data_IF_333317655629
#
_entry.id   IF_333317655629
#
_cell.length_a   1.000
_cell.length_b   1.000
_cell.length_c   1.000
_cell.angle_alpha   90.00
_cell.angle_beta   90.00
_cell.angle_gamma   90.00
#
_symmetry.space_group_name_H-M   'P 1'
#
loop_
_entity.id
_entity.type
_entity.pdbx_description
1 polymer ?
#
# COMPACT_ATOMS: atom_id res chain seq x y z
N UNK A 1 22.58 -34.47 19.05
CA UNK A 1 22.49 -35.54 17.89
C UNK A 1 22.26 -35.49 16.60
N UNK A 2 23.07 -36.14 15.38
CA UNK A 2 23.17 -35.91 14.20
C UNK A 2 22.98 -37.01 13.81
N UNK A 3 21.67 -37.35 12.86
CA UNK A 3 21.25 -38.15 12.62
C UNK A 3 21.62 -38.25 11.18
N UNK A 4 22.55 -39.71 10.78
CA UNK A 4 23.18 -39.88 9.30
C UNK A 4 21.83 -40.29 8.59
N UNK A 5 21.17 -39.60 7.48
CA UNK A 5 20.47 -39.90 6.29
C UNK A 5 21.16 -40.85 5.43
N UNK A 6 20.52 -41.94 4.97
CA UNK A 6 20.73 -42.56 3.93
C UNK A 6 20.17 -41.85 2.47
N UNK A 7 20.56 -41.79 1.37
CA UNK A 7 20.34 -41.65 0.39
C UNK A 7 18.92 -41.49 -0.26
N UNK A 8 18.29 -43.03 0.28
CA UNK A 8 16.61 -43.31 0.39
C UNK A 8 16.28 -42.32 1.08
N UNK A 9 16.43 -41.76 2.69
CA UNK A 9 15.92 -41.20 3.17
C UNK A 9 15.98 -39.37 3.17
N UNK A 10 17.16 -38.84 1.84
CA UNK A 10 16.71 -37.07 1.87
C UNK A 10 15.83 -37.16 0.33
N UNK A 11 14.90 -37.62 0.80
CA UNK A 11 13.39 -37.58 0.31
C UNK A 11 13.05 -35.97 -0.11
N UNK A 12 12.87 -35.51 -1.00
CA UNK A 12 11.68 -33.81 -1.11
C UNK A 12 10.99 -33.78 -0.17
N UNK A 13 10.38 -32.79 0.52
CA UNK A 13 9.68 -32.44 1.50
C UNK A 13 9.00 -32.01 0.23
N UNK A 14 7.76 -32.45 0.29
CA UNK A 14 6.47 -31.63 -0.08
C UNK A 14 5.42 -30.66 0.37
N UNK A 15 5.00 -31.47 1.75
CA UNK A 15 4.45 -30.85 2.82
C UNK A 15 5.10 -30.83 3.96
N UNK A 16 4.34 -30.62 5.46
CA UNK A 16 4.53 -30.42 6.89
C UNK A 16 4.02 -32.19 7.25
N UNK A 17 3.22 -33.24 6.63
CA UNK A 17 2.95 -34.61 6.82
C UNK A 17 4.78 -35.08 6.31
N UNK A 18 5.66 -34.69 5.27
CA UNK A 18 6.87 -35.35 5.03
C UNK A 18 7.73 -35.34 6.36
N UNK A 19 7.46 -34.11 6.44
CA UNK A 19 8.69 -34.01 7.75
C UNK A 19 8.08 -34.65 8.84
N UNK A 20 6.55 -35.00 9.33
CA UNK A 20 6.29 -35.18 10.64
C UNK A 20 6.47 -36.91 10.27
N UNK A 21 6.08 -37.02 9.37
CA UNK A 21 6.67 -38.92 9.00
C UNK A 21 8.11 -39.15 9.21
N UNK A 22 8.46 -38.09 9.44
CA UNK A 22 10.10 -38.67 9.39
C UNK A 22 10.44 -38.14 11.03
N UNK A 23 10.34 -37.01 11.74
CA UNK A 23 10.29 -36.75 12.41
C UNK A 23 9.70 -37.53 14.07
N UNK A 24 8.57 -37.90 13.74
CA UNK A 24 7.70 -39.27 14.68
C UNK A 24 8.55 -39.94 14.84
N UNK A 25 9.02 -40.74 13.66
CA UNK A 25 10.48 -42.47 14.14
C UNK A 25 11.80 -41.57 14.55
N UNK A 26 11.93 -40.54 14.90
CA UNK A 26 12.65 -40.00 15.41
C UNK A 26 12.67 -39.86 16.98
N UNK A 27 11.68 -39.60 17.61
CA UNK A 27 11.22 -39.42 18.81
C UNK A 27 11.01 -40.65 19.06
N UNK A 28 9.67 -41.30 18.46
CA UNK A 28 9.49 -43.12 18.91
C UNK A 28 10.97 -43.92 19.14
N UNK A 29 11.81 -43.02 18.75
CA UNK A 29 12.89 -44.48 19.00
C UNK A 29 14.41 -44.17 20.10
N UNK A 30 13.69 -42.66 21.00
CA UNK A 30 14.61 -42.14 21.87
C UNK A 30 14.07 -42.44 23.24
N UNK A 31 14.66 -43.00 23.92
CA UNK A 31 14.74 -43.55 25.18
C UNK A 31 13.98 -42.89 25.92
N UNK A 32 12.89 -43.14 26.95
CA UNK A 32 11.62 -42.64 27.45
C UNK A 32 12.30 -41.28 28.43
N UNK A 33 13.44 -41.76 29.29
CA UNK A 33 14.32 -40.09 29.54
C UNK A 33 14.37 -39.22 28.93
N UNK A 34 14.48 -39.42 27.81
CA UNK A 34 14.48 -38.08 26.47
C UNK A 34 13.43 -37.94 26.00
N UNK A 35 12.67 -39.05 25.44
CA UNK A 35 11.06 -38.56 25.20
C UNK A 35 10.37 -36.94 26.07
N UNK A 36 10.70 -37.59 27.63
CA UNK A 36 10.01 -36.21 28.79
C UNK A 36 10.83 -34.95 28.33
N UNK A 37 12.15 -35.11 27.71
CA UNK A 37 12.59 -33.71 27.46
C UNK A 37 12.09 -32.84 25.97
N UNK A 38 12.14 -31.73 25.88
CA UNK A 38 11.65 -30.54 24.93
C UNK A 38 13.09 -30.70 23.68
N UNK A 39 12.80 -31.07 22.76
CA UNK A 39 13.81 -31.01 21.59
C UNK A 39 13.49 -29.99 20.59
N UNK A 40 15.16 -28.97 20.53
CA UNK A 40 14.56 -28.02 19.20
C UNK A 40 15.57 -28.94 17.88
N UNK A 41 14.71 -29.09 17.12
CA UNK A 41 15.21 -29.43 15.84
C UNK A 41 15.33 -28.81 14.76
N UNK A 42 16.33 -28.99 13.59
CA UNK A 42 16.40 -28.22 12.35
C UNK A 42 16.90 -29.19 11.18
N UNK A 43 15.62 -29.05 9.99
CA UNK A 43 16.26 -29.82 8.90
C UNK A 43 16.37 -29.09 7.89
N UNK A 44 17.63 -29.13 7.57
CA UNK A 44 18.14 -28.38 6.62
C UNK A 44 18.00 -28.72 5.01
N UNK A 45 17.22 -27.78 4.43
CA UNK A 45 16.99 -28.09 2.93
C UNK A 45 17.47 -27.64 1.73
N UNK A 46 17.97 -28.00 0.51
CA UNK A 46 18.52 -27.69 -0.79
C UNK A 46 17.06 -26.58 -1.15
N UNK A 47 17.46 -25.96 -2.29
CA UNK A 47 16.93 -25.10 -3.09
C UNK A 47 15.58 -25.83 -3.54
N UNK A 48 15.76 -27.30 -4.07
CA UNK A 48 14.58 -28.20 -4.61
C UNK A 48 14.04 -29.10 -3.29
N UNK A 49 14.18 -28.17 -2.32
CA UNK A 49 12.90 -28.98 -0.71
C UNK A 49 13.83 -30.39 -0.55
N UNK A 50 15.06 -30.63 -1.18
CA UNK A 50 15.36 -32.05 -0.25
C UNK A 50 16.52 -31.85 0.49
N UNK A 51 16.09 -32.99 1.48
CA UNK A 51 16.82 -33.07 2.67
C UNK A 51 18.18 -32.95 3.04
N UNK A 52 18.90 -32.21 3.46
CA UNK A 52 20.81 -32.14 3.69
C UNK A 52 20.64 -32.99 4.89
N UNK A 53 20.42 -32.41 6.07
CA UNK A 53 20.12 -32.98 7.12
C UNK A 53 18.95 -32.91 8.16
N UNK A 54 19.40 -33.55 9.54
CA UNK A 54 18.38 -33.31 10.29
C UNK A 54 19.30 -33.32 11.77
N UNK A 55 19.11 -32.29 12.69
CA UNK A 55 20.32 -31.71 13.66
C UNK A 55 19.30 -31.66 14.74
N UNK A 56 19.75 -31.95 16.05
CA UNK A 56 19.06 -31.18 17.07
C UNK A 56 19.99 -29.95 17.67
N UNK A 57 19.02 -28.41 17.52
CA UNK A 57 19.74 -27.66 17.75
C UNK A 57 20.23 -27.28 19.36
N UNK A 58 19.34 -27.55 19.80
CA UNK A 58 18.87 -27.76 21.12
C UNK A 58 18.06 -28.86 22.33
N UNK A 59 18.50 -29.36 23.53
CA UNK A 59 18.10 -29.88 24.21
C UNK A 59 17.73 -28.93 25.92
N UNK A 60 16.26 -29.25 25.76
CA UNK A 60 15.76 -28.20 26.92
C UNK A 60 15.68 -29.11 28.03
N UNK A 61 15.03 -28.48 29.39
CA UNK A 61 14.57 -29.37 30.06
C UNK A 61 12.98 -29.04 30.07
N UNK A 62 12.35 -29.96 30.87
CA UNK A 62 11.27 -30.21 31.14
C UNK A 62 9.99 -29.14 30.47
N UNK A 63 10.43 -27.93 30.96
CA UNK A 63 9.86 -26.81 30.72
C UNK A 63 9.82 -25.97 29.81
N UNK A 64 11.18 -26.21 29.09
CA UNK A 64 11.65 -24.77 28.17
C UNK A 64 12.94 -25.44 27.52
N UNK A 65 13.23 -25.32 26.29
CA UNK A 65 14.47 -25.37 25.01
C UNK A 65 14.71 -23.56 25.02
N UNK A 66 16.22 -23.16 25.34
CA UNK A 66 16.66 -22.14 24.63
C UNK A 66 17.41 -22.72 23.40
N UNK A 67 16.85 -21.36 22.23
CA UNK A 67 17.53 -21.54 21.38
C UNK A 67 17.66 -20.22 20.63
N UNK A 68 19.08 -20.11 20.32
CA UNK A 68 19.91 -19.08 20.11
C UNK A 68 20.14 -19.25 18.07
N UNK A 69 19.49 -18.06 17.95
CA UNK A 69 19.53 -18.29 16.33
C UNK A 69 20.70 -18.79 15.55
N UNK A 70 21.70 -17.89 16.84
CA UNK A 70 23.36 -18.71 16.32
C UNK A 70 23.81 -20.26 15.68
N UNK A 71 23.10 -20.91 16.92
CA UNK A 71 23.62 -22.18 17.04
C UNK A 71 22.51 -22.96 16.04
N UNK A 72 21.45 -22.09 15.40
CA UNK A 72 20.77 -22.73 14.56
C UNK A 72 21.22 -22.34 13.19
N UNK A 73 21.40 -21.43 12.98
CA UNK A 73 22.03 -20.83 11.47
C UNK A 73 23.47 -21.37 10.90
N UNK A 74 24.23 -21.52 12.36
CA UNK A 74 25.88 -22.16 12.23
C UNK A 74 26.09 -23.32 11.30
N UNK A 75 24.52 -24.56 11.67
CA UNK A 75 24.77 -25.47 11.45
C UNK A 75 23.95 -25.72 9.51
N UNK A 76 22.91 -24.76 9.30
CA UNK A 76 22.34 -24.61 8.13
C UNK A 76 23.31 -24.28 7.45
N UNK A 77 24.18 -23.11 7.52
CA UNK A 77 25.51 -22.30 6.66
C UNK A 77 26.80 -23.50 6.44
N UNK A 78 27.05 -24.41 7.79
CA UNK A 78 28.55 -25.23 7.34
C UNK A 78 27.41 -26.22 6.26
N UNK A 79 26.17 -26.86 6.42
CA UNK A 79 26.11 -27.86 5.86
C UNK A 79 25.05 -27.41 4.53
N UNK A 80 25.79 -25.79 4.17
CA UNK A 80 25.16 -25.44 2.63
C UNK A 80 23.45 -25.62 2.95
N UNK A 81 22.64 -25.42 3.67
CA UNK A 81 21.27 -25.10 4.21
C UNK A 81 20.96 -24.02 2.99
N UNK A 82 19.88 -24.01 2.46
CA UNK A 82 19.26 -22.48 1.57
C UNK A 82 17.88 -22.67 2.23
N UNK A 83 17.07 -23.42 2.46
CA UNK A 83 16.20 -23.47 3.47
C UNK A 83 16.05 -24.10 4.83
N UNK A 84 15.57 -23.83 6.09
CA UNK A 84 15.12 -24.52 7.10
C UNK A 84 14.04 -24.94 7.47
N UNK A 85 13.86 -25.74 8.00
CA UNK A 85 12.01 -26.45 8.78
C UNK A 85 12.53 -26.70 10.38
N UNK A 86 11.75 -25.47 11.30
CA UNK A 86 12.13 -25.73 12.80
C UNK A 86 11.13 -27.21 12.87
N UNK A 87 11.22 -27.64 13.91
CA UNK A 87 10.54 -28.63 14.56
C UNK A 87 10.96 -28.67 16.33
N UNK A 88 9.66 -28.75 16.90
CA UNK A 88 9.59 -28.87 18.09
C UNK A 88 8.79 -29.92 19.08
N UNK A 89 9.23 -30.54 19.98
CA UNK A 89 8.49 -31.68 20.39
C UNK A 89 7.61 -31.18 21.75
N UNK A 90 6.87 -31.28 21.70
CA UNK A 90 6.29 -31.12 23.24
C UNK A 90 5.91 -32.27 23.75
N UNK A 91 6.41 -33.11 24.64
CA UNK A 91 6.50 -34.17 25.73
C UNK A 91 4.95 -34.69 26.14
N UNK A 92 4.40 -32.85 26.41
CA UNK A 92 2.69 -33.59 26.93
C UNK A 92 1.62 -33.38 25.87
N UNK A 93 2.15 -33.68 24.76
CA UNK A 93 1.36 -33.58 23.60
C UNK A 93 0.47 -32.51 23.09
N UNK A 94 0.09 -31.16 23.96
CA UNK A 94 -0.26 -30.51 23.77
C UNK A 94 0.09 -29.27 22.46
N UNK A 95 -0.28 -29.65 21.11
CA UNK A 95 0.34 -28.55 20.24
C UNK A 95 0.03 -27.32 19.85
N UNK A 96 -0.59 -26.74 21.25
CA UNK A 96 -0.72 -24.92 20.92
C UNK A 96 0.38 -24.32 21.23
N UNK A 97 1.12 -23.51 20.35
CA UNK A 97 2.17 -23.23 20.23
C UNK A 97 2.47 -21.58 21.19
N UNK A 98 3.57 -22.20 22.17
CA UNK A 98 3.73 -21.06 23.33
C UNK A 98 3.49 -19.37 23.08
N UNK A 99 4.09 -18.62 23.74
CA UNK A 99 4.55 -16.96 23.20
C UNK A 99 5.89 -17.61 22.87
N UNK A 100 6.85 -18.43 23.72
CA UNK A 100 8.58 -18.92 23.28
C UNK A 100 8.54 -19.06 22.27
N UNK A 101 7.46 -20.42 21.39
CA UNK A 101 7.80 -20.80 20.37
C UNK A 101 7.47 -19.67 19.30
N UNK A 102 6.37 -18.99 19.30
CA UNK A 102 6.17 -17.91 18.57
C UNK A 102 7.09 -16.76 18.26
N UNK A 103 7.87 -16.21 19.96
CA UNK A 103 9.00 -15.73 19.59
C UNK A 103 10.45 -16.18 19.13
N UNK A 104 10.65 -17.10 19.06
CA UNK A 104 11.87 -17.87 18.55
C UNK A 104 11.71 -18.42 17.17
N UNK A 105 9.99 -18.40 16.86
CA UNK A 105 10.24 -18.34 15.54
C UNK A 105 10.18 -17.37 14.30
N UNK A 106 9.53 -16.28 15.05
CA UNK A 106 9.30 -14.39 14.69
C UNK A 106 11.22 -14.22 14.28
N UNK A 107 12.22 -14.38 15.46
CA UNK A 107 13.25 -13.94 15.60
C UNK A 107 14.15 -15.04 14.23
N UNK A 108 13.87 -16.55 14.41
CA UNK A 108 14.62 -17.11 13.04
C UNK A 108 14.22 -16.70 11.96
N UNK A 109 13.25 -16.39 11.56
CA UNK A 109 12.80 -15.82 10.58
C UNK A 109 13.36 -14.68 9.81
N UNK A 110 13.36 -13.85 10.92
CA UNK A 110 13.70 -12.32 10.35
C UNK A 110 15.67 -12.44 10.19
N UNK A 111 16.34 -13.61 10.87
CA UNK A 111 17.61 -13.51 10.81
C UNK A 111 17.95 -14.68 9.79
N UNK A 112 16.81 -15.58 9.48
CA UNK A 112 16.84 -16.28 8.01
C UNK A 112 16.92 -15.77 7.13
N UNK A 113 16.14 -14.37 6.88
CA UNK A 113 16.15 -13.01 5.59
C UNK A 113 17.33 -12.77 5.79
N UNK A 114 18.22 -12.27 6.48
CA UNK A 114 19.28 -11.48 6.35
C UNK A 114 20.52 -12.19 6.03
N UNK A 115 20.44 -13.69 6.49
CA UNK A 115 21.43 -14.35 5.66
C UNK A 115 21.18 -15.35 4.51
N UNK A 116 20.29 -15.01 4.46
CA UNK A 116 19.95 -15.91 2.79
C UNK A 116 19.47 -17.65 3.55
N UNK A 117 19.13 -17.92 4.79
CA UNK A 117 18.57 -19.34 4.73
C UNK A 117 17.31 -19.01 5.21
N UNK A 118 16.27 -19.34 4.44
CA UNK A 118 14.87 -19.09 4.85
C UNK A 118 14.29 -20.00 5.51
N UNK A 119 13.57 -20.01 7.06
CA UNK A 119 12.69 -20.63 7.77
C UNK A 119 11.73 -20.86 7.15
N UNK A 120 11.26 -21.71 6.63
CA UNK A 120 9.73 -21.92 5.86
C UNK A 120 8.97 -22.59 6.55
N UNK A 121 8.70 -23.02 7.51
CA UNK A 121 8.06 -23.45 8.24
C UNK A 121 8.19 -23.64 9.75
N UNK A 122 7.41 -23.99 10.93
CA UNK A 122 7.64 -24.20 12.29
C UNK A 122 6.52 -25.68 12.69
N UNK A 123 6.79 -26.50 12.91
CA UNK A 123 6.16 -27.83 13.37
C UNK A 123 6.63 -27.61 14.73
N UNK A 124 5.28 -27.86 15.38
CA UNK A 124 4.80 -28.62 16.74
C UNK A 124 4.65 -30.04 16.51
N UNK A 125 5.23 -31.12 17.11
CA UNK A 125 5.27 -32.30 17.14
C UNK A 125 4.84 -32.85 18.71
N UNK A 126 4.23 -34.22 18.19
CA UNK A 126 4.13 -35.31 19.45
C UNK A 126 4.34 -36.86 18.70
N UNK A 127 4.43 -37.86 19.97
CA UNK A 127 4.37 -38.94 18.72
C UNK A 127 3.34 -39.13 18.09
N UNK A 128 2.22 -38.47 18.67
CA UNK A 128 0.87 -38.82 18.09
C UNK A 128 0.32 -37.69 16.89
N UNK A 129 0.23 -36.60 16.78
CA UNK A 129 -0.01 -35.56 15.78
C UNK A 129 1.46 -34.38 15.84
N UNK A 130 0.95 -33.42 15.01
CA UNK A 130 1.48 -32.21 14.77
C UNK A 130 0.56 -31.21 14.62
N UNK A 131 1.82 -29.81 14.77
CA UNK A 131 0.44 -29.08 13.60
C UNK A 131 1.83 -27.81 12.93
N UNK A 132 1.50 -27.76 12.01
CA UNK A 132 2.14 -26.88 11.43
C UNK A 132 2.16 -25.58 11.68
N UNK A 133 3.34 -24.34 11.66
CA UNK A 133 3.07 -22.91 12.01
C UNK A 133 2.23 -22.40 10.56
N UNK A 134 2.87 -22.82 9.32
CA UNK A 134 2.59 -22.23 8.25
C UNK A 134 0.92 -22.83 7.84
N UNK A 135 0.44 -23.77 8.20
CA UNK A 135 -0.84 -24.73 7.13
C UNK A 135 -2.01 -23.59 8.55
N UNK A 136 -1.86 -23.28 9.64
CA UNK A 136 -2.34 -22.61 10.38
C UNK A 136 -2.71 -21.14 10.53
N UNK A 137 -2.00 -20.79 8.92
CA UNK A 137 -1.29 -19.10 8.82
C UNK A 137 -0.67 -18.11 10.14
N UNK A 138 0.21 -18.95 11.15
CA UNK A 138 0.42 -18.54 11.79
C UNK A 138 1.97 -17.70 11.34
N UNK A 139 2.52 -18.71 11.01
CA UNK A 139 3.68 -18.50 10.24
C UNK A 139 3.92 -16.87 9.12
N UNK A 140 3.16 -16.58 8.29
CA UNK A 140 2.71 -15.30 7.80
C UNK A 140 2.70 -14.47 8.77
N UNK A 141 2.27 -14.33 9.60
CA UNK A 141 1.79 -13.47 10.49
C UNK A 141 3.23 -13.05 11.46
N UNK A 142 3.89 -13.86 11.52
CA UNK A 142 5.27 -13.83 12.21
C UNK A 142 6.34 -13.40 11.33
N UNK A 143 6.11 -13.81 10.13
CA UNK A 143 6.72 -13.17 8.92
C UNK A 143 6.52 -11.47 8.79
N UNK A 144 5.57 -11.15 9.31
CA UNK A 144 5.22 -9.67 9.06
C UNK A 144 5.12 -9.04 10.30
N UNK A 145 5.94 -9.99 11.23
CA UNK A 145 5.80 -8.69 12.49
C UNK A 145 7.12 -8.20 12.71
N UNK A 146 6.94 -6.84 13.19
CA UNK A 146 8.32 -6.38 13.46
C UNK A 146 9.33 -6.18 14.79
N UNK A 147 8.81 -7.11 15.46
CA UNK A 147 9.73 -7.46 16.60
C UNK A 147 11.31 -7.65 16.74
N UNK A 148 11.72 -8.46 15.97
CA UNK A 148 12.99 -8.85 15.63
C UNK A 148 13.46 -8.10 14.02
N UNK A 149 12.37 -7.15 13.42
CA UNK A 149 13.44 -6.90 12.58
C UNK A 149 14.33 -5.77 12.51
N UNK A 150 15.05 -5.86 11.63
CA UNK A 150 16.12 -4.63 12.25
C UNK A 150 15.71 -3.87 11.59
N UNK A 151 16.63 -2.36 12.74
CA UNK A 151 15.69 -1.02 13.14
C UNK A 151 15.94 -0.31 11.27
N UNK A 152 16.94 -0.45 10.80
CA UNK A 152 17.26 0.20 9.44
C UNK A 152 16.02 -0.28 8.23
N UNK A 153 15.71 -1.36 8.14
CA UNK A 153 14.29 -1.87 7.52
C UNK A 153 13.01 -1.06 7.91
N UNK A 154 12.91 -1.16 9.22
CA UNK A 154 11.71 -0.40 9.96
C UNK A 154 11.39 0.92 9.64
N UNK A 155 12.70 2.12 9.47
CA UNK A 155 13.15 2.98 8.89
C UNK A 155 12.83 3.20 7.51
N UNK A 156 13.28 2.46 7.07
CA UNK A 156 13.01 2.12 5.34
C UNK A 156 11.38 2.29 4.91
N UNK A 157 10.63 1.25 5.63
CA UNK A 157 9.47 0.67 5.51
C UNK A 157 8.39 2.34 5.98
N UNK A 158 9.02 3.20 6.87
CA UNK A 158 8.55 4.40 7.30
C UNK A 158 8.56 5.08 5.89
N UNK A 159 9.86 5.54 5.81
CA UNK A 159 9.86 6.18 4.79
C UNK A 159 9.81 5.76 3.64
N UNK A 160 9.64 4.99 3.31
CA UNK A 160 8.82 4.51 1.46
C UNK A 160 7.08 5.05 1.64
N UNK A 161 6.87 4.84 3.34
CA UNK A 161 5.48 5.08 3.69
C UNK A 161 5.05 6.80 3.90
N UNK A 162 5.67 6.92 4.24
CA UNK A 162 5.95 8.78 4.33
C UNK A 162 5.38 9.10 3.21
N UNK A 163 6.42 8.66 2.06
CA UNK A 163 6.27 9.11 0.37
C UNK A 163 5.70 8.73 0.14
N UNK A 164 4.77 7.76 -0.06
CA UNK A 164 3.26 7.35 -0.47
C UNK A 164 2.03 8.48 -0.24
N UNK A 165 2.20 8.75 1.36
CA UNK A 165 1.35 9.31 1.83
C UNK A 165 1.59 10.79 1.71
N UNK A 166 2.48 11.11 1.30
CA UNK A 166 2.91 12.86 0.67
C UNK A 166 2.67 12.72 -0.51
N UNK A 167 2.77 12.02 -1.58
CA UNK A 167 2.53 11.85 -3.02
C UNK A 167 0.66 12.09 -2.87
N UNK A 168 0.10 11.02 -2.34
CA UNK A 168 -1.36 11.25 -2.52
C UNK A 168 -2.47 12.60 -1.50
N UNK A 169 -1.25 13.10 -0.66
CA UNK A 169 -1.35 14.47 -0.24
C UNK A 169 -1.54 15.60 -1.35
N UNK A 170 0.00 15.18 -2.18
CA UNK A 170 0.11 15.93 -3.36
C UNK A 170 -0.75 16.29 -4.45
N UNK A 171 -1.21 15.00 -4.45
CA UNK A 171 -2.24 14.37 -6.05
C UNK A 171 -3.59 15.12 -5.34
N UNK A 172 -3.96 15.29 -4.18
CA UNK A 172 -5.16 15.39 -4.08
C UNK A 172 -5.53 17.13 -3.37
N UNK A 173 -4.08 17.63 -3.33
CA UNK A 173 -4.26 19.32 -3.30
C UNK A 173 -4.15 19.71 -4.89
N UNK A 174 -3.62 19.23 -5.54
CA UNK A 174 -3.25 19.22 -7.27
C UNK A 174 -5.59 19.39 -7.40
N UNK A 175 -5.98 18.65 -7.48
CA UNK A 175 -7.37 18.49 -7.95
C UNK A 175 -8.00 19.38 -7.05
N UNK A 176 -7.52 19.93 -5.76
CA UNK A 176 -8.70 20.60 -5.36
C UNK A 176 -7.84 22.39 -5.46
N UNK A 177 -6.75 22.23 -5.56
CA UNK A 177 -6.52 23.55 -6.47
C UNK A 177 -7.33 23.89 -7.69
N UNK A 178 -7.25 22.72 -9.06
CA UNK A 178 -7.99 23.00 -9.87
C UNK A 178 -9.36 23.69 -10.23
N UNK A 179 -10.25 22.58 -8.77
CA UNK A 179 -11.45 23.04 -8.37
C UNK A 179 -11.54 24.11 -8.40
N UNK A 180 -10.54 24.89 -7.17
CA UNK A 180 -10.54 26.48 -7.11
C UNK A 180 -10.69 27.32 -7.85
N UNK A 181 -9.61 26.94 -8.75
CA UNK A 181 -8.77 27.78 -9.95
C UNK A 181 -10.39 27.66 -11.08
N UNK A 182 -10.99 26.93 -11.26
CA UNK A 182 -12.24 26.84 -12.34
C UNK A 182 -13.23 27.89 -11.37
N UNK A 183 -13.66 27.71 -10.23
CA UNK A 183 -14.33 28.57 -9.94
C UNK A 183 -14.26 30.21 -9.36
N UNK A 184 -13.06 30.24 -9.74
CA UNK A 184 -12.36 31.25 -9.55
C UNK A 184 -13.00 32.62 -10.56
N UNK A 185 -12.16 31.55 -11.86
CA UNK A 185 -12.00 31.79 -12.96
C UNK A 185 -13.66 32.23 -13.76
N UNK A 186 -14.39 31.28 -13.35
CA UNK A 186 -15.92 31.15 -14.15
C UNK A 186 -16.59 32.71 -13.46
N UNK A 187 -16.14 32.66 -11.68
CA UNK A 187 -16.96 33.83 -11.69
C UNK A 187 -16.20 35.08 -11.69
N UNK A 188 -14.84 35.36 -12.13
CA UNK A 188 -14.04 36.76 -12.60
C UNK A 188 -14.81 37.05 -14.61
N UNK A 189 -14.93 35.61 -15.41
CA UNK A 189 -15.51 35.83 -16.37
C UNK A 189 -16.63 36.38 -16.48
N UNK A 190 -17.54 35.88 -15.33
CA UNK A 190 -18.86 36.46 -15.53
C UNK A 190 -18.79 37.55 -15.24
N UNK A 191 -18.23 38.55 -14.05
CA UNK A 191 -17.91 40.43 -13.63
C UNK A 191 -17.82 40.60 -14.98
N UNK A 192 -16.30 39.97 -15.66
CA UNK A 192 -15.51 41.08 -16.40
C UNK A 192 -16.66 40.78 -17.76
N UNK A 193 -17.92 39.81 -18.14
CA UNK A 193 -18.96 39.73 -18.94
C UNK A 193 -20.12 40.57 -19.12
N UNK A 194 -20.33 40.59 -17.60
CA UNK A 194 -21.37 42.02 -16.92
C UNK A 194 -20.98 43.03 -17.56
N UNK A 195 -19.27 44.03 -16.89
CA UNK A 195 -19.16 44.86 -17.20
C UNK A 195 -18.73 45.28 -18.52
N UNK A 196 -18.54 44.68 -19.35
CA UNK A 196 -18.04 44.98 -20.72
C UNK A 196 -19.53 44.93 -21.51
N UNK A 197 -20.68 44.10 -21.14
CA UNK A 197 -21.99 44.00 -21.69
C UNK A 197 -22.88 45.47 -21.47
N UNK A 198 -22.77 45.71 -20.54
CA UNK A 198 -23.10 46.85 -19.78
C UNK A 198 -22.61 48.51 -20.57
N UNK A 199 -21.67 48.52 -21.03
CA UNK A 199 -20.12 49.48 -21.58
C UNK A 199 -20.92 49.78 -22.82
N UNK A 200 -21.07 48.19 -23.77
CA UNK A 200 -21.57 48.32 -24.86
C UNK A 200 -23.22 48.35 -24.86
N UNK A 201 -23.90 48.14 -23.95
CA UNK A 201 -25.64 48.00 -24.11
C UNK A 201 -25.59 49.87 -24.01
N UNK A 202 -24.55 50.76 -23.04
CA UNK A 202 -25.06 52.08 -22.87
C UNK A 202 -24.45 52.87 -23.94
N UNK A 203 -23.07 52.14 -24.84
CA UNK A 203 -22.87 52.63 -26.02
C UNK A 203 -23.81 52.99 -27.04
N UNK A 204 -24.20 51.60 -27.60
CA UNK A 204 -25.21 51.27 -28.64
C UNK A 204 -26.62 52.30 -27.85
N UNK A 205 -27.10 52.44 -26.96
CA UNK A 205 -28.25 53.05 -26.68
C UNK A 205 -27.86 54.67 -26.79
N UNK A 206 -27.03 55.04 -26.31
CA UNK A 206 -26.49 56.20 -27.29
C UNK A 206 -26.68 57.56 -28.21
N UNK A 207 -25.89 55.94 -29.20
CA UNK A 207 -26.02 56.13 -30.59
C UNK A 207 -27.15 56.17 -31.25
N UNK A 208 -28.37 55.02 -30.63
CA UNK A 208 -29.79 55.05 -30.94
C UNK A 208 -30.55 56.59 -30.43
N UNK A 209 -30.36 56.67 -29.52
CA UNK A 209 -30.75 58.11 -28.97
C UNK A 209 -30.66 59.18 -29.16
N UNK A 210 -29.33 59.24 -30.40
CA UNK A 210 -29.24 60.11 -30.93
C UNK A 210 -29.59 60.07 -32.39
N UNK A 211 -29.74 58.90 -33.02
CA UNK A 211 -30.74 59.04 -34.03
C UNK A 211 -31.95 59.49 -34.46
N UNK A 212 -32.61 58.98 -32.90
CA UNK A 212 -33.90 59.00 -32.82
C UNK A 212 -34.52 60.70 -32.62
N UNK A 213 -33.17 61.20 -31.58
CA UNK A 213 -33.37 63.25 -31.12
C UNK A 213 -33.16 63.85 -32.70
N UNK A 214 -32.03 63.07 -33.73
CA UNK A 214 -31.99 64.29 -34.95
C UNK A 214 -33.33 63.91 -36.17
N UNK A 215 -33.80 62.79 -36.11
CA UNK A 215 -34.98 62.37 -36.79
C UNK A 215 -35.73 63.00 -36.13
N UNK A 216 -36.64 63.52 -34.89
CA UNK A 216 -37.41 63.84 -34.29
C UNK A 216 -37.24 65.75 -34.37
N UNK A 217 -36.22 66.05 -34.29
CA UNK A 217 -35.25 67.32 -34.59
C UNK A 217 -35.84 68.02 -35.47
N UNK A 218 -35.53 67.06 -36.66
CA UNK A 218 -36.00 67.24 -38.50
C UNK A 218 -37.44 67.39 -38.54
N UNK A 219 -38.14 66.44 -38.05
CA UNK A 219 -39.55 66.58 -38.33
C UNK A 219 -40.31 67.80 -37.74
N UNK A 220 -39.64 67.88 -36.82
CA UNK A 220 -39.92 69.18 -35.67
C UNK A 220 -39.92 70.81 -36.38
N UNK A 221 -38.76 70.53 -37.50
CA UNK A 221 -37.82 71.95 -38.21
C UNK A 221 -39.02 72.07 -39.18
N UNK A 222 -39.15 70.84 -39.85
CA UNK A 222 -39.84 70.70 -40.96
C UNK A 222 -41.21 71.09 -40.87
N UNK A 223 -42.08 71.13 -39.29
CA UNK A 223 -43.61 71.12 -38.78
C UNK A 223 -43.48 72.80 -38.84
N UNK A 224 -42.44 73.47 -37.95
CA UNK A 224 -42.10 74.80 -37.84
C UNK A 224 -41.92 75.52 -39.16
N UNK A 225 -41.00 75.07 -40.10
CA UNK A 225 -40.97 75.65 -41.06
C UNK A 225 -42.10 75.56 -42.38
N UNK A 226 -43.47 74.99 -42.02
CA UNK A 226 -44.33 74.42 -42.52
C UNK A 226 -45.80 75.71 -41.96
N UNK A 227 -45.52 75.38 -40.45
CA UNK A 227 -46.11 76.87 -40.01
C UNK A 227 -45.72 78.36 -40.35
N UNK A 228 -44.51 78.62 -40.43
CA UNK A 228 -44.10 80.20 -40.99
C UNK A 228 -44.62 80.47 -42.43
N UNK A 229 -44.68 79.65 -43.51
CA UNK A 229 -45.15 79.57 -44.71
C UNK A 229 -46.29 79.47 -44.76
N UNK A 230 -47.23 79.10 -44.03
CA UNK A 230 -48.46 79.20 -43.90
C UNK A 230 -49.24 80.85 -43.60
N UNK A 231 -48.18 81.01 -42.75
CA UNK A 231 -48.66 82.86 -41.89
C UNK A 231 -48.49 83.88 -42.93
N UNK A 232 -47.23 83.40 -43.87
CA UNK A 232 -46.32 84.38 -45.02
C UNK A 232 -46.95 84.39 -46.28
N UNK A 233 -47.67 83.59 -47.19
CA UNK A 233 -48.41 83.16 -47.93
C UNK A 233 -47.05 82.98 -49.11
N UNK A 234 -46.35 82.65 -48.77
CA UNK A 234 -44.86 82.18 -49.42
C UNK A 234 -45.38 80.60 -50.55
N UNK A 235 -44.85 80.82 -52.16
CA UNK A 235 -44.80 79.62 -52.43
C UNK A 235 -43.35 78.44 -51.80
N UNK A 236 -43.57 77.62 -52.12
CA UNK A 236 -42.42 76.52 -51.76
C UNK A 236 -41.09 76.46 -52.60
N UNK A 237 -41.03 77.33 -53.63
CA UNK A 237 -40.23 77.71 -54.22
C UNK A 237 -38.98 78.69 -54.06
N UNK A 238 -39.72 79.46 -53.02
CA UNK A 238 -38.62 80.47 -52.57
C UNK A 238 -37.51 80.00 -51.34
N UNK A 239 -37.81 78.93 -50.73
CA UNK A 239 -36.83 78.56 -49.47
C UNK A 239 -35.67 77.45 -49.81
N UNK A 240 -36.23 77.06 -51.10
CA UNK A 240 -35.31 75.95 -50.95
C UNK A 240 -33.26 76.33 -51.62
N UNK A 241 -33.51 77.77 -51.73
CA UNK A 241 -32.56 78.59 -51.30
C UNK A 241 -31.39 78.38 -50.04
N UNK A 242 -32.68 78.28 -48.96
CA UNK A 242 -31.62 78.32 -47.91
C UNK A 242 -31.81 76.92 -46.91
N UNK A 243 -32.34 75.73 -47.46
CA UNK A 243 -31.58 74.36 -46.83
C UNK A 243 -30.45 73.94 -47.63
#
# INVERSE_FOLDING_TARGET
>A
MNIELTDQQKIKIINSEDVYAIMQKVLLREDIIDQEKEHFWIIGLTTHNKILFVELVSLGSVNATTVEPMNVFRVAILKNAVKVILVHNHPSGNLTPSPADKDVTDRLIQVGRIINVQAIDHLIISPESYLSFEHIGLFGMLEASMKWMPAYEIIENIREEEKKIRKEAVEMAEVKGERRGEKKGKKEGIEIGEERGEKRGLKKGREEGIGIGEERGEKNKALEMAKVMKKDKKSVEEIQKYT
#
